data_IF_897886869675
#
_entry.id   IF_897886869675
#
_cell.length_a   1.000
_cell.length_b   1.000
_cell.length_c   1.000
_cell.angle_alpha   90.00
_cell.angle_beta   90.00
_cell.angle_gamma   90.00
#
_symmetry.space_group_name_H-M   'P 1'
#
loop_
_entity.id
_entity.type
_entity.pdbx_description
1 polymer ?
#
# COMPACT_ATOMS: atom_id res chain seq x y z
N UNK A 1 -15.71 -6.43 -86.81
CA UNK A 1 -14.52 -7.21 -87.48
C UNK A 1 -14.66 -9.01 -86.89
N UNK A 2 -15.02 -9.71 -87.60
CA UNK A 2 -14.61 -11.51 -87.26
C UNK A 2 -15.12 -11.80 -85.94
N UNK A 3 -16.14 -12.36 -85.90
CA UNK A 3 -16.91 -14.14 -85.90
C UNK A 3 -15.56 -14.88 -85.90
N UNK A 4 -16.15 -15.72 -85.32
CA UNK A 4 -16.12 -17.43 -85.41
C UNK A 4 -16.00 -17.92 -84.07
N UNK A 5 -16.97 -19.32 -83.88
CA UNK A 5 -18.10 -20.19 -84.04
C UNK A 5 -17.42 -21.16 -83.66
N UNK A 6 -18.51 -21.53 -82.65
CA UNK A 6 -18.86 -22.87 -82.57
C UNK A 6 -18.29 -24.34 -82.71
N UNK A 7 -18.07 -24.75 -81.05
CA UNK A 7 -18.30 -26.12 -81.32
C UNK A 7 -19.05 -27.12 -79.80
N UNK A 8 -19.91 -27.72 -79.87
CA UNK A 8 -21.12 -28.32 -79.16
C UNK A 8 -19.98 -29.66 -78.89
N UNK A 9 -19.53 -30.46 -78.05
CA UNK A 9 -19.67 -31.88 -77.60
C UNK A 9 -20.92 -32.07 -76.06
N UNK A 10 -21.61 -32.90 -76.46
CA UNK A 10 -22.45 -33.15 -75.22
C UNK A 10 -21.57 -34.73 -75.30
N UNK A 11 -21.10 -34.97 -73.87
CA UNK A 11 -20.79 -36.01 -73.54
C UNK A 11 -21.61 -36.19 -71.67
N UNK A 12 -22.53 -37.22 -71.45
CA UNK A 12 -23.39 -37.35 -70.60
C UNK A 12 -22.55 -37.62 -69.45
N UNK A 13 -23.15 -37.45 -68.31
CA UNK A 13 -22.13 -37.93 -66.94
C UNK A 13 -23.92 -38.60 -65.79
N UNK A 14 -23.16 -39.97 -65.10
CA UNK A 14 -24.36 -40.08 -65.19
C UNK A 14 -24.51 -39.82 -63.55
N UNK A 15 -25.47 -40.08 -63.44
CA UNK A 15 -26.24 -39.46 -62.15
C UNK A 15 -25.75 -40.34 -60.75
N UNK A 16 -24.82 -39.96 -60.07
CA UNK A 16 -24.20 -40.27 -58.69
C UNK A 16 -24.96 -39.86 -57.63
N UNK A 17 -25.98 -40.45 -57.15
CA UNK A 17 -26.54 -40.04 -55.61
C UNK A 17 -25.95 -39.28 -54.51
N UNK A 18 -25.58 -38.28 -54.22
CA UNK A 18 -24.57 -37.86 -53.26
C UNK A 18 -25.46 -37.57 -52.28
N UNK A 19 -25.36 -38.96 -51.47
CA UNK A 19 -26.36 -38.98 -49.72
C UNK A 19 -25.09 -37.99 -48.84
N UNK A 20 -25.71 -36.99 -48.35
CA UNK A 20 -25.58 -35.89 -47.41
C UNK A 20 -25.80 -36.49 -46.36
N UNK A 21 -24.83 -36.90 -45.45
CA UNK A 21 -24.62 -37.19 -44.21
C UNK A 21 -24.45 -35.87 -43.56
N UNK A 22 -25.52 -35.20 -42.86
CA UNK A 22 -25.64 -33.85 -42.49
C UNK A 22 -24.90 -34.35 -41.06
N UNK A 23 -24.20 -34.56 -40.65
CA UNK A 23 -23.71 -34.77 -38.84
C UNK A 23 -24.37 -33.53 -38.40
N UNK A 24 -25.00 -33.72 -37.69
CA UNK A 24 -25.49 -33.08 -36.42
C UNK A 24 -24.34 -33.10 -35.01
N UNK A 25 -23.60 -32.34 -35.45
CA UNK A 25 -22.88 -32.11 -34.26
C UNK A 25 -23.83 -31.00 -33.24
N UNK A 26 -23.73 -31.71 -32.06
CA UNK A 26 -24.37 -30.82 -30.84
C UNK A 26 -24.11 -29.38 -30.13
N UNK A 27 -24.26 -28.81 -30.69
CA UNK A 27 -23.29 -27.07 -30.02
C UNK A 27 -23.57 -27.35 -28.64
N UNK A 28 -22.64 -27.89 -27.99
CA UNK A 28 -22.73 -27.42 -26.78
C UNK A 28 -22.62 -25.71 -27.07
N UNK A 29 -23.06 -25.25 -25.91
CA UNK A 29 -22.52 -24.18 -25.25
C UNK A 29 -21.42 -23.80 -24.59
N UNK A 30 -20.31 -22.37 -25.17
CA UNK A 30 -19.29 -22.68 -24.44
C UNK A 30 -19.70 -22.40 -23.07
N UNK A 31 -19.17 -23.76 -22.03
CA UNK A 31 -19.46 -23.03 -21.22
C UNK A 31 -18.33 -22.01 -20.76
N UNK A 32 -18.56 -20.80 -20.52
CA UNK A 32 -17.93 -19.82 -19.38
C UNK A 32 -17.53 -20.27 -17.84
N UNK A 33 -16.33 -21.00 -18.08
CA UNK A 33 -15.76 -20.71 -16.66
C UNK A 33 -15.68 -19.70 -15.82
N UNK A 34 -16.59 -19.06 -15.55
CA UNK A 34 -16.79 -17.78 -14.97
C UNK A 34 -15.70 -18.08 -13.90
N UNK A 35 -14.35 -17.92 -13.87
CA UNK A 35 -13.60 -18.30 -12.71
C UNK A 35 -13.98 -16.78 -11.65
N UNK A 36 -15.02 -17.04 -10.45
CA UNK A 36 -15.08 -16.04 -9.67
C UNK A 36 -13.91 -16.16 -9.04
N UNK A 37 -12.99 -14.86 -9.55
CA UNK A 37 -12.29 -14.21 -8.55
C UNK A 37 -12.65 -14.41 -6.97
N UNK A 38 -11.72 -14.98 -6.23
CA UNK A 38 -12.41 -15.36 -4.81
C UNK A 38 -11.83 -14.32 -4.13
N UNK A 39 -13.15 -12.85 -4.14
CA UNK A 39 -12.95 -12.15 -3.37
C UNK A 39 -11.99 -12.12 -2.12
N UNK A 40 -11.09 -11.19 -2.05
CA UNK A 40 -10.95 -11.71 -0.81
C UNK A 40 -11.58 -11.13 0.73
N UNK A 41 -11.42 -11.92 1.47
CA UNK A 41 -12.22 -11.74 2.63
C UNK A 41 -11.87 -10.07 3.19
N UNK A 42 -13.21 -9.65 3.76
CA UNK A 42 -12.84 -8.27 4.09
C UNK A 42 -11.98 -8.24 5.10
N UNK A 43 -11.44 -6.76 5.44
CA UNK A 43 -9.80 -6.81 6.52
C UNK A 43 -11.22 -6.44 8.00
N UNK A 44 -10.83 -7.30 9.11
CA UNK A 44 -10.97 -6.16 9.99
C UNK A 44 -10.69 -4.90 10.20
N UNK A 45 -11.75 -4.17 10.49
CA UNK A 45 -11.36 -2.72 10.73
C UNK A 45 -12.18 -2.20 12.76
N UNK A 46 -11.11 -1.58 13.01
CA UNK A 46 -11.73 -0.54 14.18
C UNK A 46 -12.21 0.54 14.24
N UNK A 47 -13.17 1.38 14.42
CA UNK A 47 -13.01 2.28 14.64
C UNK A 47 -12.72 2.75 15.80
N UNK A 48 -11.37 3.92 15.56
CA UNK A 48 -10.40 4.38 16.34
C UNK A 48 -11.20 5.71 16.94
N UNK A 49 -11.91 6.55 15.98
CA UNK A 49 -12.33 8.08 16.14
C UNK A 49 -13.75 7.79 15.40
N UNK A 50 -14.71 8.70 15.68
CA UNK A 50 -15.52 9.70 14.64
C UNK A 50 -15.47 9.09 13.27
N UNK A 51 -15.49 8.26 12.48
CA UNK A 51 -15.29 8.29 10.81
C UNK A 51 -13.73 7.68 10.87
N UNK A 52 -12.94 7.27 12.06
CA UNK A 52 -12.04 6.84 11.39
C UNK A 52 -11.82 5.57 11.87
N UNK A 53 -11.40 4.86 10.80
CA UNK A 53 -11.26 3.09 10.27
C UNK A 53 -9.99 2.77 10.14
N UNK A 54 -9.34 1.89 11.25
CA UNK A 54 -7.91 1.14 11.02
C UNK A 54 -7.88 -0.34 10.99
N UNK A 55 -6.94 -0.99 10.24
CA UNK A 55 -7.21 -2.60 10.38
C UNK A 55 -5.74 -2.26 10.63
N UNK A 56 -5.48 -3.21 11.59
CA UNK A 56 -4.49 -3.24 12.49
C UNK A 56 -3.29 -4.13 12.11
N UNK A 57 -2.04 -4.54 11.49
CA UNK A 57 -1.14 -5.12 10.68
C UNK A 57 -0.47 -6.26 11.70
N UNK A 58 -0.33 -7.11 11.17
CA UNK A 58 -0.21 -8.68 11.66
C UNK A 58 1.09 -8.66 12.39
N UNK A 59 1.44 -8.79 13.27
CA UNK A 59 3.23 -8.87 14.32
C UNK A 59 3.57 -9.99 13.81
N UNK A 60 4.08 -9.78 12.47
CA UNK A 60 4.93 -10.34 11.35
C UNK A 60 6.66 -10.16 10.78
N UNK A 61 7.59 -11.01 10.36
CA UNK A 61 8.65 -9.97 9.46
C UNK A 61 8.54 -10.43 8.68
N UNK A 62 9.05 -9.80 7.39
CA UNK A 62 9.05 -9.88 6.13
C UNK A 62 9.34 -11.59 5.52
N UNK A 63 10.18 -11.94 6.45
CA UNK A 63 10.78 -13.16 5.77
C UNK A 63 9.81 -14.37 6.74
N UNK A 64 9.27 -14.49 7.47
CA UNK A 64 8.28 -15.47 8.36
C UNK A 64 6.85 -15.30 8.38
N UNK A 65 6.25 -15.74 7.01
CA UNK A 65 4.93 -16.14 6.19
C UNK A 65 4.65 -14.54 6.22
N UNK A 66 5.26 -13.86 5.65
CA UNK A 66 4.89 -12.34 5.25
C UNK A 66 3.60 -12.75 3.79
N UNK A 67 2.49 -11.82 4.28
CA UNK A 67 1.04 -12.29 3.34
C UNK A 67 0.64 -10.47 3.08
N UNK A 68 1.64 -9.81 3.07
CA UNK A 68 0.96 -8.22 2.80
C UNK A 68 0.48 -7.72 3.87
N UNK A 69 0.47 -8.27 5.09
CA UNK A 69 -0.18 -7.86 6.02
C UNK A 69 -0.14 -7.05 7.41
N UNK A 70 0.96 -6.28 7.30
CA UNK A 70 1.82 -6.45 8.23
C UNK A 70 1.53 -4.54 9.13
N UNK A 71 1.51 -3.89 7.82
CA UNK A 71 1.13 -2.23 8.58
C UNK A 71 -0.52 -2.21 8.71
N UNK A 72 -0.40 -1.55 9.48
CA UNK A 72 -1.75 -0.19 9.64
C UNK A 72 -2.00 0.48 8.71
N UNK A 73 -3.52 0.01 8.24
CA UNK A 73 -4.21 0.77 6.82
C UNK A 73 -5.03 1.36 7.20
N UNK A 74 -5.50 2.35 6.79
CA UNK A 74 -7.45 2.10 6.82
C UNK A 74 -7.69 3.75 6.69
N UNK A 75 -8.24 4.40 6.16
CA UNK A 75 -9.55 5.43 6.03
C UNK A 75 -10.55 6.43 7.14
N UNK A 76 -10.85 7.61 6.26
CA UNK A 76 -11.02 8.38 7.28
C UNK A 76 -12.32 8.86 6.18
N UNK A 77 -13.69 8.73 6.56
CA UNK A 77 -14.97 9.30 6.26
C UNK A 77 -15.53 10.36 6.19
N UNK A 78 -15.76 11.46 5.34
CA UNK A 78 -16.22 12.34 5.43
C UNK A 78 -17.69 12.63 5.32
N UNK A 79 -18.31 13.59 4.71
CA UNK A 79 -19.73 13.28 4.62
C UNK A 79 -19.98 13.67 3.04
N UNK A 80 -18.89 13.68 2.08
CA UNK A 80 -19.14 13.26 0.38
C UNK A 80 -17.91 12.49 -0.15
N UNK A 81 -16.72 12.14 0.90
CA UNK A 81 -15.96 11.41 0.32
C UNK A 81 -15.15 10.51 1.31
N UNK A 82 -14.07 9.48 1.03
CA UNK A 82 -13.09 8.97 1.82
C UNK A 82 -11.97 9.13 1.20
N UNK A 83 -11.04 9.30 2.70
CA UNK A 83 -9.31 9.06 2.22
C UNK A 83 -9.09 7.70 2.75
N UNK A 84 -8.90 7.08 1.76
CA UNK A 84 -7.85 6.38 2.68
C UNK A 84 -6.23 6.43 2.68
N UNK A 85 -5.74 5.83 3.98
CA UNK A 85 -4.56 6.16 4.79
C UNK A 85 -3.73 4.55 4.13
N UNK A 86 -2.66 4.70 3.42
CA UNK A 86 -1.59 3.30 3.38
C UNK A 86 -2.85 2.20 2.61
N UNK A 87 -2.47 1.01 2.18
CA UNK A 87 -3.15 0.67 1.04
C UNK A 87 -2.52 -0.76 1.50
N UNK A 88 -1.45 -1.26 2.02
CA UNK A 88 -0.59 -2.84 2.39
C UNK A 88 0.20 -3.16 1.25
N UNK A 89 0.51 -4.17 1.82
CA UNK A 89 1.68 -4.71 1.17
C UNK A 89 1.36 -5.67 0.16
N UNK A 90 0.60 -5.82 -0.58
CA UNK A 90 -0.15 -6.30 -1.79
C UNK A 90 -1.84 -5.76 -2.35
N UNK A 91 -1.99 -6.16 -3.71
CA UNK A 91 -2.53 -5.89 -4.19
C UNK A 91 -4.08 -6.93 -3.52
N UNK A 92 -3.93 -7.84 -2.74
CA UNK A 92 -4.92 -9.05 -2.36
C UNK A 92 -5.40 -7.88 -1.13
N UNK A 93 -4.32 -7.10 0.05
CA UNK A 93 -4.35 -6.34 0.79
C UNK A 93 -5.44 -5.19 0.61
N UNK A 94 -5.04 -4.12 -0.37
CA UNK A 94 -5.62 -3.96 -0.86
C UNK A 94 -7.02 -3.50 -1.46
N UNK A 95 -7.38 -5.07 -1.94
CA UNK A 95 -8.63 -5.37 -2.19
C UNK A 95 -9.82 -5.83 -0.86
N UNK A 96 -9.15 -6.12 -0.16
CA UNK A 96 -9.53 -6.88 1.19
C UNK A 96 -10.07 -5.29 1.96
N UNK A 97 -9.47 -4.28 1.68
CA UNK A 97 -9.63 -2.85 2.07
C UNK A 97 -10.71 -2.37 1.63
N UNK A 98 -10.41 -2.44 0.43
CA UNK A 98 -11.73 -1.65 -0.41
C UNK A 98 -12.67 -2.72 -0.13
N UNK A 99 -13.05 -3.54 -0.05
CA UNK A 99 -14.08 -4.73 0.59
C UNK A 99 -14.49 -4.37 1.90
N UNK A 100 -14.20 -3.79 2.95
CA UNK A 100 -14.34 -3.77 4.18
C UNK A 100 -14.48 -2.18 4.32
N UNK A 101 -14.13 -1.09 3.49
CA UNK A 101 -14.56 0.09 3.32
C UNK A 101 -15.97 0.30 2.84
N UNK A 102 -16.01 -0.17 2.05
CA UNK A 102 -17.78 -0.53 1.12
C UNK A 102 -18.32 -1.17 1.82
N UNK A 103 -18.75 -2.22 2.76
CA UNK A 103 -18.80 -2.54 3.98
C UNK A 103 -19.83 -1.63 4.94
N UNK A 104 -19.08 -0.48 5.07
CA UNK A 104 -19.19 0.72 5.85
C UNK A 104 -19.65 1.81 4.93
N UNK A 105 -19.05 2.46 3.91
CA UNK A 105 -19.74 3.71 3.21
C UNK A 105 -19.74 3.38 1.84
N UNK A 106 -20.93 3.89 1.01
CA UNK A 106 -20.63 3.98 -0.34
C UNK A 106 -20.14 5.36 -1.05
N UNK A 107 -19.72 5.91 0.26
CA UNK A 107 -19.03 7.11 -0.42
C UNK A 107 -17.65 6.99 -1.23
N UNK A 108 -17.55 7.73 -2.33
CA UNK A 108 -16.76 8.08 -3.50
C UNK A 108 -14.91 8.00 -2.61
N UNK A 109 -14.18 7.02 -2.89
CA UNK A 109 -12.58 7.06 -2.59
C UNK A 109 -12.46 8.09 -3.11
N UNK A 110 -12.19 9.83 -2.70
CA UNK A 110 -11.48 10.85 -3.39
C UNK A 110 -9.77 10.84 -3.14
N UNK A 111 -9.51 10.40 -2.30
CA UNK A 111 -7.80 10.37 -1.95
C UNK A 111 -7.23 9.16 -1.82
N UNK A 112 -6.34 8.39 -2.06
CA UNK A 112 -5.29 7.54 -1.54
C UNK A 112 -4.11 8.57 -1.00
N UNK A 113 -3.66 7.92 0.60
CA UNK A 113 -2.65 8.65 0.55
C UNK A 113 -1.45 7.78 1.40
N UNK A 114 -0.32 7.97 0.45
CA UNK A 114 0.56 7.20 1.35
C UNK A 114 1.56 7.77 1.97
N UNK A 115 1.53 7.53 3.53
CA UNK A 115 2.58 7.74 4.34
C UNK A 115 3.97 7.76 4.29
N UNK A 116 4.74 6.75 3.68
CA UNK A 116 6.13 6.61 3.12
C UNK A 116 6.01 5.65 1.68
N UNK A 117 7.41 5.51 1.44
CA UNK A 117 7.30 4.66 0.60
C UNK A 117 7.56 2.94 0.41
N UNK A 118 7.50 2.38 1.56
CA UNK A 118 7.72 1.03 2.12
C UNK A 118 6.72 0.05 1.55
N UNK A 119 6.94 -1.14 0.91
CA UNK A 119 6.24 -2.17 0.48
C UNK A 119 4.96 -2.75 0.91
N UNK A 120 4.67 -2.67 2.28
CA UNK A 120 3.68 -3.08 3.07
C UNK A 120 2.88 -1.67 3.36
N UNK A 121 3.11 -0.68 2.88
CA UNK A 121 2.19 0.94 2.71
C UNK A 121 1.70 1.08 1.31
N UNK A 122 2.24 0.39 -0.15
CA UNK A 122 1.81 0.63 -0.93
C UNK A 122 1.38 0.05 -2.26
N UNK A 123 2.02 -0.97 -1.96
CA UNK A 123 1.87 -2.36 -3.13
C UNK A 123 -0.06 -2.67 -3.23
N UNK A 124 -1.01 -2.08 -2.38
CA UNK A 124 -2.32 -2.26 -2.58
C UNK A 124 -3.10 -1.19 -3.18
N UNK A 125 -1.94 -0.22 -3.42
CA UNK A 125 -2.69 0.96 -3.92
C UNK A 125 -3.07 0.66 -5.51
N UNK A 126 -2.90 -0.82 -6.36
CA UNK A 126 -3.45 -0.56 -7.50
C UNK A 126 -4.63 -1.10 -7.39
N UNK A 127 -5.45 -1.49 -6.21
CA UNK A 127 -6.68 -2.21 -6.23
C UNK A 127 -7.50 -0.52 -6.01
N UNK A 128 -7.13 0.29 -5.45
CA UNK A 128 -7.96 1.57 -5.60
C UNK A 128 -8.03 2.55 -7.01
N UNK A 129 -6.82 1.98 -7.52
CA UNK A 129 -6.65 2.95 -8.88
C UNK A 129 -6.97 1.97 -10.11
N UNK A 130 -7.89 0.79 -9.81
CA UNK A 130 -8.46 0.27 -10.68
C UNK A 130 -10.39 0.53 -10.96
N UNK A 131 -10.28 0.75 -11.78
CA UNK A 131 -12.08 1.63 -12.02
C UNK A 131 -12.96 0.66 -12.35
N UNK A 132 -13.63 -0.28 -12.09
CA UNK A 132 -14.18 -1.10 -12.44
C UNK A 132 -15.94 -0.21 -12.92
N UNK A 133 -15.51 0.64 -12.71
CA UNK A 133 -16.56 1.74 -12.95
C UNK A 133 -17.75 2.71 -13.13
N UNK A 134 -16.60 3.33 -13.87
CA UNK A 134 -16.81 4.50 -14.81
C UNK A 134 -16.26 5.77 -13.73
N UNK A 135 -15.98 5.78 -12.76
CA UNK A 135 -15.62 6.81 -11.60
C UNK A 135 -14.50 7.26 -11.95
N UNK A 136 -13.92 8.57 -11.61
CA UNK A 136 -12.36 8.95 -11.63
C UNK A 136 -11.86 8.05 -10.88
N UNK A 137 -10.37 7.50 -11.03
CA UNK A 137 -9.68 7.47 -9.75
C UNK A 137 -8.96 8.12 -8.98
N UNK A 138 -9.28 7.82 -7.60
CA UNK A 138 -8.85 8.55 -6.66
C UNK A 138 -7.27 9.24 -7.22
N UNK A 139 -7.50 10.71 -6.41
CA UNK A 139 -5.79 10.97 -6.33
C UNK A 139 -5.02 10.43 -5.10
N UNK A 140 -4.01 9.57 -5.99
CA UNK A 140 -2.94 9.60 -5.15
C UNK A 140 -1.85 10.14 -4.49
N UNK A 141 -1.95 10.86 -3.92
CA UNK A 141 -0.68 11.76 -2.66
C UNK A 141 -0.06 10.74 -1.98
N UNK A 142 1.44 11.76 -2.06
CA UNK A 142 2.35 11.44 -1.35
C UNK A 142 3.36 12.54 -0.95
N UNK A 143 4.58 12.05 -0.15
CA UNK A 143 5.76 12.84 -0.18
C UNK A 143 5.80 13.13 -1.81
N UNK A 144 6.43 14.33 -2.25
CA UNK A 144 7.38 14.71 -3.36
C UNK A 144 8.48 14.16 -4.01
N UNK A 145 9.17 13.92 -2.73
CA UNK A 145 10.22 12.25 -2.70
C UNK A 145 9.78 11.10 -3.18
N UNK A 146 8.90 10.44 -3.06
CA UNK A 146 8.24 9.48 -2.89
C UNK A 146 8.30 9.33 -5.13
N UNK A 147 8.08 9.66 -5.88
CA UNK A 147 8.06 8.98 -7.26
C UNK A 147 9.63 8.85 -7.96
N UNK A 148 10.38 9.48 -7.44
CA UNK A 148 11.95 9.04 -7.57
C UNK A 148 12.72 8.39 -7.01
N UNK A 149 12.22 8.13 -5.91
CA UNK A 149 13.04 6.94 -4.73
C UNK A 149 11.93 5.85 -5.87
N UNK A 150 10.50 5.75 -5.53
CA UNK A 150 10.43 4.90 -6.62
C UNK A 150 11.04 4.03 -8.04
N UNK A 151 11.40 5.02 -8.58
CA UNK A 151 12.25 4.92 -10.16
C UNK A 151 13.51 4.32 -9.44
N UNK A 152 14.13 4.24 -8.81
CA UNK A 152 15.57 4.25 -8.29
C UNK A 152 15.18 2.42 -7.65
N UNK A 153 14.46 2.15 -7.03
CA UNK A 153 13.79 0.88 -6.11
C UNK A 153 13.18 0.12 -6.37
N UNK A 154 11.90 0.89 -6.86
CA UNK A 154 10.75 -0.08 -7.54
C UNK A 154 11.24 -1.34 -7.82
N UNK A 155 11.96 -1.76 -8.77
CA UNK A 155 11.96 -2.73 -9.59
C UNK A 155 12.56 -4.16 -8.26
N UNK A 156 13.65 -3.68 -7.30
CA UNK A 156 14.02 -4.41 -5.97
C UNK A 156 12.61 -4.75 -5.57
N UNK A 157 11.97 -3.76 -5.07
CA UNK A 157 10.84 -4.01 -4.01
C UNK A 157 9.56 -4.91 -5.12
N UNK A 158 9.45 -5.01 -6.75
CA UNK A 158 8.66 -5.75 -6.88
C UNK A 158 9.45 -7.71 -7.32
N UNK A 159 10.66 -7.31 -7.34
CA UNK A 159 11.70 -8.81 -7.07
C UNK A 159 11.31 -9.36 -5.96
N UNK A 160 11.43 -8.69 -4.74
CA UNK A 160 11.69 -9.20 -3.47
C UNK A 160 10.03 -9.64 -2.89
N UNK A 161 8.79 -8.88 -2.95
CA UNK A 161 7.50 -8.95 -2.80
C UNK A 161 7.20 -10.78 -4.13
N UNK A 162 7.65 -10.39 -5.11
CA UNK A 162 7.20 -11.82 -5.70
C UNK A 162 8.05 -13.22 -5.74
N UNK A 163 9.08 -12.83 -4.70
CA UNK A 163 10.13 -14.07 -4.22
C UNK A 163 8.80 -13.95 -3.02
N UNK A 164 8.77 -13.20 -1.95
CA UNK A 164 7.95 -13.26 -0.62
C UNK A 164 6.71 -14.07 -1.05
N UNK A 165 5.83 -13.95 -1.70
CA UNK A 165 4.20 -13.62 -2.19
C UNK A 165 3.83 -14.76 -3.39
N UNK A 166 5.01 -15.08 -3.53
CA UNK A 166 4.85 -15.99 -4.89
C UNK A 166 3.47 -15.61 -5.98
N UNK A 167 2.39 -16.16 -6.18
CA UNK A 167 1.41 -15.91 -7.14
C UNK A 167 0.77 -15.15 -5.99
N UNK A 168 0.81 -14.48 -4.97
CA UNK A 168 0.26 -13.54 -3.67
C UNK A 168 0.43 -12.05 -4.59
N UNK A 169 1.47 -11.76 -4.97
CA UNK A 169 2.26 -10.54 -5.85
C UNK A 169 1.33 -10.03 -7.16
N UNK A 170 0.35 -11.16 -7.28
CA UNK A 170 -0.36 -10.97 -8.63
C UNK A 170 -1.10 -9.54 -8.38
N UNK A 171 -0.86 -8.58 -9.66
CA UNK A 171 -1.75 -7.21 -9.52
C UNK A 171 -1.12 -6.05 -8.41
N UNK A 172 0.18 -6.84 -7.71
CA UNK A 172 0.82 -5.56 -7.31
C UNK A 172 1.74 -4.61 -7.82
N UNK A 173 0.95 -3.85 -7.87
CA UNK A 173 1.63 -2.71 -8.87
C UNK A 173 2.07 -1.19 -8.16
N UNK A 174 3.30 -1.05 -8.11
CA UNK A 174 4.13 -0.01 -7.95
C UNK A 174 3.33 1.66 -8.69
N UNK A 175 2.55 2.30 -8.49
CA UNK A 175 1.29 3.27 -8.58
C UNK A 175 2.11 4.60 -8.60
N UNK A 176 2.60 5.71 -9.59
CA UNK A 176 3.32 7.09 -9.13
C UNK A 176 1.83 7.58 -8.61
N UNK A 177 2.57 8.71 -7.80
CA UNK A 177 1.56 9.10 -6.92
C UNK A 177 1.27 10.27 -8.03
N UNK A 178 -0.31 11.05 -8.02
CA UNK A 178 -0.57 11.90 -9.11
C UNK A 178 -0.56 13.58 -8.25
N UNK A 179 -0.47 13.67 -7.20
CA UNK A 179 -0.12 14.40 -6.36
C UNK A 179 1.15 14.27 -5.32
N UNK A 180 1.71 15.44 -4.95
CA UNK A 180 3.26 15.24 -3.98
C UNK A 180 3.25 16.55 -3.37
N UNK A 181 3.50 16.91 -1.55
CA UNK A 181 3.22 17.65 -0.87
C UNK A 181 4.87 18.21 -0.62
N UNK A 182 6.09 18.79 -0.27
CA UNK A 182 7.07 19.23 -0.20
C UNK A 182 7.07 19.34 1.43
N UNK A 183 8.57 19.00 1.71
CA UNK A 183 8.95 20.20 3.34
C UNK A 183 8.61 21.09 3.47
N UNK A 184 8.23 21.47 4.94
CA UNK A 184 7.82 22.64 4.63
C UNK A 184 6.50 23.11 4.12
N UNK A 185 5.71 22.72 3.40
CA UNK A 185 4.27 22.33 2.70
C UNK A 185 3.44 21.92 3.90
N UNK A 186 2.31 22.44 3.34
CA UNK A 186 1.05 21.96 4.01
C UNK A 186 -0.47 21.83 3.26
N UNK A 187 -0.53 20.65 3.01
CA UNK A 187 -1.94 20.48 1.73
C UNK A 187 -3.26 20.18 2.94
N UNK A 188 -4.37 21.18 2.74
CA UNK A 188 -5.24 20.81 3.28
C UNK A 188 -6.80 20.10 2.55
N UNK A 189 -6.54 18.92 2.77
CA UNK A 189 -7.71 18.04 1.67
C UNK A 189 -9.41 17.93 2.11
N UNK A 190 -10.16 18.22 1.70
CA UNK A 190 -11.58 18.15 2.04
C UNK A 190 -12.38 17.03 2.01
N UNK A 191 -13.19 16.19 2.64
CA UNK A 191 -14.07 15.40 2.78
C UNK A 191 -15.20 15.46 2.73
N UNK A 192 -15.86 16.86 2.50
CA UNK A 192 -17.37 17.64 3.00
C UNK A 192 -17.04 17.64 4.33
N UNK A 193 -16.50 19.29 3.98
CA UNK A 193 -16.67 19.44 5.63
C UNK A 193 -15.43 19.15 6.43
N UNK A 194 -15.02 18.11 6.59
CA UNK A 194 -14.20 17.18 7.11
C UNK A 194 -12.56 16.80 6.97
N UNK A 195 -11.63 18.21 7.27
CA UNK A 195 -10.39 18.35 6.68
C UNK A 195 -9.06 17.41 7.36
N UNK A 196 -8.66 16.88 5.86
CA UNK A 196 -7.41 16.39 6.58
C UNK A 196 -5.86 17.83 6.41
N UNK A 197 -5.42 17.48 7.51
CA UNK A 197 -4.06 18.52 6.72
C UNK A 197 -2.74 17.10 6.89
N UNK A 198 -2.19 17.45 5.65
CA UNK A 198 -1.09 16.84 5.36
C UNK A 198 0.19 17.42 5.65
N UNK A 199 1.60 16.85 6.39
CA UNK A 199 2.46 17.89 6.67
C UNK A 199 3.68 16.57 5.93
N UNK A 200 4.86 16.90 4.87
CA UNK A 200 5.78 16.22 4.57
C UNK A 200 6.61 16.70 5.81
N UNK A 201 7.58 15.59 6.08
CA UNK A 201 8.76 15.52 6.97
C UNK A 201 10.27 15.56 6.29
N UNK A 202 11.31 16.55 6.79
CA UNK A 202 12.62 16.08 6.16
C UNK A 202 12.78 14.69 6.45
N UNK A 203 13.88 14.61 5.92
CA UNK A 203 14.66 12.72 6.34
C UNK A 203 14.83 12.26 7.32
N UNK A 204 13.93 11.49 7.82
CA UNK A 204 13.56 10.69 9.29
C UNK A 204 13.60 9.10 9.03
N UNK A 205 12.33 8.38 9.03
CA UNK A 205 12.43 7.03 9.02
C UNK A 205 12.42 6.68 7.70
N UNK A 206 12.32 7.37 6.16
CA UNK A 206 12.95 7.63 4.89
C UNK A 206 13.23 9.05 4.53
N UNK A 207 13.47 9.35 3.45
CA UNK A 207 13.68 10.73 3.02
C UNK A 207 12.06 11.31 2.55
N UNK A 208 11.18 10.49 2.47
CA UNK A 208 9.60 11.09 2.00
C UNK A 208 8.81 10.34 2.85
N UNK A 209 8.71 10.60 4.51
CA UNK A 209 7.75 10.51 5.20
C UNK A 209 6.50 11.75 4.77
N UNK A 210 5.53 11.29 5.85
CA UNK A 210 3.96 11.83 5.49
C UNK A 210 3.63 11.83 6.76
N UNK A 211 2.49 12.90 7.29
CA UNK A 211 1.99 12.23 8.49
C UNK A 211 0.52 12.86 8.06
N UNK A 212 -0.55 12.55 8.24
CA UNK A 212 -2.06 12.74 8.42
C UNK A 212 -2.37 13.10 9.56
N UNK A 213 -3.36 14.41 9.36
CA UNK A 213 -4.09 14.79 10.86
C UNK A 213 -5.81 15.01 10.46
N UNK A 214 -6.24 14.57 10.94
CA UNK A 214 -7.56 14.57 11.08
C UNK A 214 -8.31 15.40 11.70
N UNK A 215 -8.47 17.17 11.30
CA UNK A 215 -8.71 18.18 12.27
C UNK A 215 -9.73 17.97 12.78
N UNK A 216 -10.98 17.07 12.57
CA UNK A 216 -12.45 16.68 13.13
C UNK A 216 -12.70 15.71 14.28
N UNK A 217 -10.93 14.73 14.42
CA UNK A 217 -11.44 14.06 15.45
C UNK A 217 -9.92 13.70 16.09
N UNK A 218 -9.05 14.84 15.60
CA UNK A 218 -7.64 15.17 16.51
C UNK A 218 -6.62 13.91 16.37
N UNK A 219 -6.97 12.61 15.37
CA UNK A 219 -6.11 11.31 15.41
C UNK A 219 -5.50 12.11 14.31
N UNK A 220 -4.03 11.06 14.22
CA UNK A 220 -3.07 11.75 13.66
C UNK A 220 -2.04 10.35 13.08
N UNK A 221 -2.35 10.19 11.68
CA UNK A 221 -1.38 9.07 11.25
C UNK A 221 -0.27 9.29 11.10
N UNK A 222 0.58 8.24 11.73
CA UNK A 222 2.51 8.91 11.68
C UNK A 222 2.81 8.60 10.84
N UNK A 223 2.08 6.95 10.09
CA UNK A 223 3.43 6.12 9.46
C UNK A 223 4.30 5.21 10.31
N UNK A 224 5.74 5.04 9.82
CA UNK A 224 6.75 4.75 10.09
C UNK A 224 7.85 5.80 11.25
N UNK A 225 7.16 6.99 11.01
CA UNK A 225 7.89 7.59 11.86
C UNK A 225 7.33 7.38 12.96
N UNK A 226 6.47 6.59 13.76
CA UNK A 226 5.79 5.85 15.04
C UNK A 226 5.87 4.66 14.61
N UNK A 227 6.97 3.40 15.68
CA UNK A 227 6.50 2.21 15.92
C UNK A 227 6.03 2.31 17.17
N UNK A 228 5.15 1.15 17.69
CA UNK A 228 4.50 0.54 18.71
C UNK A 228 4.80 -0.46 19.28
N UNK A 229 5.44 -1.03 20.37
CA UNK A 229 5.35 -2.90 20.29
C UNK A 229 6.35 -3.46 18.90
N UNK A 230 6.88 -2.60 18.33
CA UNK A 230 8.13 -3.33 17.22
C UNK A 230 9.01 -2.68 17.59
N UNK A 231 10.20 -3.40 16.87
CA UNK A 231 11.18 -2.33 16.81
C UNK A 231 11.30 -1.68 15.30
N UNK A 232 12.19 -0.58 15.78
CA UNK A 232 11.83 0.51 14.35
C UNK A 232 12.91 0.37 13.37
N UNK A 233 12.22 0.11 11.98
CA UNK A 233 12.91 0.03 10.90
C UNK A 233 13.93 1.02 10.55
N UNK A 234 15.33 0.87 10.49
CA UNK A 234 15.54 2.27 9.87
C UNK A 234 15.97 1.72 8.20
N UNK A 235 15.83 2.99 7.75
CA UNK A 235 16.03 3.56 6.03
C UNK A 235 16.57 4.80 5.91
N UNK A 236 15.97 6.00 7.01
CA UNK A 236 16.89 6.96 6.55
C UNK A 236 17.57 7.91 7.60
N UNK A 237 17.53 8.77 7.77
CA UNK A 237 18.46 9.56 8.63
C UNK A 237 17.76 9.69 10.34
N UNK A 238 18.72 8.96 10.99
CA UNK A 238 18.32 8.76 12.87
C UNK A 238 18.50 9.89 13.60
N UNK A 239 19.09 11.07 13.19
CA UNK A 239 18.99 12.53 13.81
C UNK A 239 17.83 13.08 13.18
N UNK A 240 17.69 12.93 12.27
CA UNK A 240 16.44 13.44 10.79
C UNK A 240 14.92 12.66 12.25
N UNK A 241 14.82 12.01 12.30
CA UNK A 241 14.05 10.88 12.56
C UNK A 241 13.64 11.39 14.54
N UNK A 242 15.15 11.70 14.95
CA UNK A 242 14.81 12.34 16.72
C UNK A 242 14.12 13.46 16.36
N UNK A 243 14.64 14.25 15.45
CA UNK A 243 14.20 15.41 15.48
C UNK A 243 12.35 15.55 15.11
N UNK A 244 11.92 14.48 14.19
CA UNK A 244 10.64 14.41 13.76
C UNK A 244 9.92 13.85 14.93
N UNK A 245 10.57 13.01 15.64
CA UNK A 245 10.06 12.33 17.39
C UNK A 245 9.48 13.63 18.18
N UNK A 246 10.27 14.50 17.90
CA UNK A 246 10.48 15.50 19.10
C UNK A 246 9.42 16.62 19.03
N UNK A 247 9.19 16.94 17.31
CA UNK A 247 8.52 17.38 17.15
C UNK A 247 6.73 17.23 16.74
N UNK A 248 6.76 15.95 16.91
CA UNK A 248 5.59 15.23 16.74
C UNK A 248 4.93 14.59 18.17
N UNK A 249 5.66 14.99 19.48
CA UNK A 249 5.60 14.98 20.61
C UNK A 249 5.18 16.58 21.13
N UNK A 250 5.29 17.67 20.40
CA UNK A 250 4.70 19.00 20.42
C UNK A 250 3.27 18.84 19.71
N UNK A 251 3.00 18.03 19.20
CA UNK A 251 1.24 17.58 18.04
C UNK A 251 0.11 17.63 19.20
N UNK A 252 -0.55 18.27 18.53
CA UNK A 252 -1.84 18.64 19.59
C UNK A 252 -3.00 17.45 19.14
N UNK A 253 -1.95 15.96 18.77
CA UNK A 253 -3.18 14.85 18.56
C UNK A 253 -3.63 14.66 19.78
N UNK A 254 -4.89 14.09 19.97
CA UNK A 254 -5.64 13.14 20.62
C UNK A 254 -5.35 11.51 20.38
N UNK A 255 -4.93 11.17 19.15
CA UNK A 255 -4.94 9.83 19.12
C UNK A 255 -3.82 9.88 18.17
N UNK A 256 -2.73 8.92 18.52
CA UNK A 256 -2.03 8.21 17.48
C UNK A 256 -2.64 7.34 16.76
N UNK A 257 -2.07 7.09 15.47
CA UNK A 257 -2.18 5.89 14.71
C UNK A 257 -0.68 5.70 13.94
N UNK A 258 -0.08 4.58 14.49
CA UNK A 258 1.60 4.41 14.20
C UNK A 258 1.33 3.85 12.80
N UNK A 259 2.36 3.21 12.30
CA UNK A 259 2.37 2.34 10.76
C UNK A 259 2.38 0.79 11.17
N UNK A 260 2.82 0.78 12.49
CA UNK A 260 2.90 -0.42 13.54
C UNK A 260 2.75 -0.65 15.02
N UNK A 261 1.74 -1.51 15.02
CA UNK A 261 1.31 -1.87 16.35
C UNK A 261 -0.03 -0.75 16.61
N UNK A 262 -0.22 -0.71 18.28
CA UNK A 262 -1.95 -0.53 18.42
C UNK A 262 -1.74 1.26 18.26
N UNK A 263 -2.70 1.27 18.22
CA UNK A 263 -2.71 2.97 18.64
C UNK A 263 -2.94 3.46 19.78
N UNK A 264 -2.82 4.95 20.38
CA UNK A 264 -2.47 5.20 21.52
C UNK A 264 -2.63 6.89 21.23
N UNK A 265 -3.56 7.52 22.41
CA UNK A 265 -3.77 8.43 23.60
C UNK A 265 -2.90 8.96 23.94
N UNK A 266 -1.85 7.96 24.88
CA UNK A 266 -0.66 8.71 25.29
C UNK A 266 0.75 8.69 24.19
N UNK A 267 0.11 9.82 23.53
CA UNK A 267 1.41 10.07 22.42
C UNK A 267 2.44 10.28 23.06
N UNK A 268 2.81 11.09 24.06
CA UNK A 268 3.71 11.16 24.81
C UNK A 268 4.42 10.12 25.24
N UNK A 269 3.91 9.30 25.75
CA UNK A 269 4.81 8.32 26.25
C UNK A 269 5.38 7.20 25.34
N UNK A 270 4.44 7.22 24.22
CA UNK A 270 4.97 6.26 22.96
C UNK A 270 6.01 7.00 22.12
N UNK A 271 5.92 8.33 22.10
CA UNK A 271 7.29 8.93 20.86
C UNK A 271 8.46 9.24 22.26
N UNK A 272 8.10 9.46 23.70
CA UNK A 272 9.22 8.88 24.33
C UNK A 272 9.94 7.56 24.75
N UNK A 273 9.43 6.70 24.44
CA UNK A 273 10.00 5.46 24.32
C UNK A 273 10.91 5.01 23.06
N UNK A 274 10.15 5.73 21.75
CA UNK A 274 10.63 5.44 20.64
C UNK A 274 12.09 6.13 20.67
N UNK A 275 11.55 7.48 20.92
CA UNK A 275 13.32 8.17 20.89
C UNK A 275 14.41 7.86 21.91
N UNK A 276 14.37 7.17 22.98
CA UNK A 276 15.33 6.76 24.27
C UNK A 276 15.84 5.76 23.49
N UNK A 277 15.06 4.72 22.61
CA UNK A 277 15.13 3.75 21.86
C UNK A 277 16.59 4.20 20.80
N UNK A 278 15.71 5.23 19.83
CA UNK A 278 16.99 5.83 18.48
C UNK A 278 18.06 6.69 19.26
N UNK A 279 17.79 7.51 20.50
CA UNK A 279 18.66 7.62 20.79
C UNK A 279 19.78 7.02 21.41
N UNK A 280 19.93 5.99 21.83
CA UNK A 280 20.62 4.45 22.56
C UNK A 280 21.36 3.90 21.24
N UNK A 281 20.44 3.94 20.12
CA UNK A 281 21.08 3.18 19.35
C UNK A 281 22.36 4.29 18.41
N UNK A 282 21.91 5.59 18.60
CA UNK A 282 22.97 6.71 17.71
C UNK A 282 24.11 6.44 19.28
N UNK A 283 23.98 6.95 20.27
CA UNK A 283 24.73 6.72 21.20
C UNK A 283 25.35 5.00 20.61
N UNK A 284 25.51 4.37 20.86
CA UNK A 284 26.18 3.00 20.94
C UNK A 284 27.06 2.96 19.57
N UNK A 285 26.20 3.08 18.79
CA UNK A 285 26.78 3.09 17.23
C UNK A 285 27.83 4.49 17.51
N UNK A 286 27.85 5.33 17.71
CA UNK A 286 28.87 6.31 17.76
C UNK A 286 30.18 5.90 18.33
N UNK A 287 29.92 5.07 19.72
CA UNK A 287 30.82 4.67 20.19
C UNK A 287 31.19 3.46 20.09
N UNK A 288 30.80 3.04 18.85
CA UNK A 288 31.71 1.69 18.27
C UNK A 288 31.69 2.28 17.40
N UNK A 289 31.79 2.79 16.72
CA UNK A 289 32.79 4.10 15.55
C UNK A 289 34.35 4.30 16.26
N UNK A 290 33.98 5.27 17.27
CA UNK A 290 35.24 5.88 17.80
C UNK A 290 35.92 4.54 18.42
N UNK A 291 35.89 3.31 19.05
CA UNK A 291 36.35 2.18 19.14
C UNK A 291 36.82 1.25 17.86
N UNK A 292 36.51 1.85 16.81
CA UNK A 292 36.69 0.63 15.43
C UNK A 292 36.50 -0.46 15.75
N UNK A 293 35.22 -0.77 15.85
CA UNK A 293 34.36 -1.68 15.85
C UNK A 293 33.43 -1.60 14.33
N UNK A 294 33.89 -3.07 14.34
CA UNK A 294 32.73 -3.61 12.60
C UNK A 294 31.51 -3.65 13.21
N UNK A 295 30.63 -3.82 12.15
CA UNK A 295 29.57 -3.93 12.54
C UNK A 295 28.94 -5.51 13.10
N UNK A 296 30.09 -6.73 13.58
CA UNK A 296 30.08 -7.51 13.75
C UNK A 296 30.27 -7.93 15.19
N UNK A 297 31.28 -7.12 15.52
CA UNK A 297 31.57 -6.78 17.16
C UNK A 297 30.45 -5.69 17.83
N UNK A 298 30.16 -4.97 17.03
CA UNK A 298 29.02 -3.78 17.57
C UNK A 298 27.56 -5.09 17.79
N UNK A 299 27.21 -5.68 16.95
CA UNK A 299 26.27 -6.56 17.51
C UNK A 299 26.06 -7.83 18.62
N UNK A 300 27.48 -8.41 18.43
CA UNK A 300 28.26 -9.28 19.43
C UNK A 300 27.98 -8.02 20.96
N UNK A 301 28.42 -7.11 20.78
CA UNK A 301 28.66 -6.33 22.21
C UNK A 301 27.11 -6.22 22.75
N UNK A 302 25.79 -5.68 21.47
CA UNK A 302 24.27 -5.15 22.01
C UNK A 302 23.57 -6.22 22.69
N UNK A 303 24.07 -7.69 22.05
CA UNK A 303 22.81 -8.95 22.35
C UNK A 303 23.91 -9.13 23.45
N UNK A 304 24.88 -8.77 23.65
CA UNK A 304 25.41 -8.93 24.93
C UNK A 304 24.92 -8.48 26.37
N UNK A 305 24.64 -7.62 26.15
CA UNK A 305 24.11 -5.96 27.23
C UNK A 305 22.61 -6.29 27.11
N UNK A 306 21.43 -6.68 26.50
CA UNK A 306 20.70 -7.27 26.58
C UNK A 306 20.19 -8.24 27.04
N UNK A 307 20.77 -8.93 26.97
CA UNK A 307 21.15 -10.56 28.08
C UNK A 307 21.83 -10.26 29.84
N UNK A 308 22.01 -8.89 29.72
CA UNK A 308 22.36 -8.60 31.38
C UNK A 308 21.33 -8.43 31.55
N UNK A 309 20.51 -7.43 31.47
CA UNK A 309 19.44 -7.12 32.00
C UNK A 309 18.18 -7.37 32.33
#
# INVERSE_FOLDING_TARGET
>A
MRQLAFISARLGVPRFLVLLLILVFPLLPPFFLSGSAASAAPLALRQVAPGVYVHFGQHKDFEAGYDGDIANIGFVVGSEAVAVIDTGGSYATGMALKEALRAITLLPVRYVINTHGHPDHIFGNAAFMDDAGGAAPPQLIAHQRLPPFLARRGDQYRRNLARQLGDGAAGSLLIASTGGIGVGERLLLDLGGRQLALRAWPTAHTDHDLTVFDRASGALWTGDLLFIGRTPSLDGDLKGWLAATDALAGDRATLMIPGHGPVTRDARHALARQRDYLATLLRDVRADIAAHRDMTQSMATAAAAERGG
#
